data_IF_694326370888
#
_entry.id   IF_694326370888
#
_cell.length_a   1.000
_cell.length_b   1.000
_cell.length_c   1.000
_cell.angle_alpha   90.00
_cell.angle_beta   90.00
_cell.angle_gamma   90.00
#
_symmetry.space_group_name_H-M   'P 1'
#
loop_
_entity.id
_entity.type
_entity.pdbx_description
1 polymer ?
#
# COMPACT_ATOMS: atom_id res chain seq x y z
N UNK A 1 20.93 -14.40 -7.89
CA UNK A 1 19.85 -15.17 -7.41
C UNK A 1 20.09 -16.37 -8.18
N UNK A 2 19.87 -17.67 -7.49
CA UNK A 2 20.14 -18.94 -8.57
C UNK A 2 19.12 -19.72 -8.15
N UNK A 3 18.66 -20.36 -8.87
CA UNK A 3 17.43 -21.31 -9.44
C UNK A 3 17.47 -21.94 -10.24
N UNK A 4 16.39 -22.91 -10.20
CA UNK A 4 15.68 -23.22 -11.67
C UNK A 4 14.03 -22.90 -11.56
N UNK A 5 14.03 -23.32 -13.29
CA UNK A 5 12.41 -23.37 -13.74
C UNK A 5 12.44 -24.44 -13.88
N UNK A 6 11.13 -24.86 -13.42
CA UNK A 6 10.43 -26.47 -13.69
C UNK A 6 9.14 -26.10 -15.28
N UNK A 7 9.57 -26.58 -15.89
CA UNK A 7 8.46 -26.22 -17.36
C UNK A 7 7.45 -27.14 -17.43
N UNK A 8 6.73 -27.48 -17.56
CA UNK A 8 4.94 -28.07 -17.72
C UNK A 8 4.34 -27.89 -17.86
N UNK A 9 2.85 -28.95 -17.45
CA UNK A 9 1.53 -28.06 -17.44
C UNK A 9 1.49 -27.05 -15.92
N UNK A 10 2.43 -27.22 -15.11
CA UNK A 10 2.30 -25.96 -14.06
C UNK A 10 3.99 -25.39 -14.03
N UNK A 11 4.23 -24.24 -14.85
CA UNK A 11 5.55 -24.08 -14.26
C UNK A 11 6.03 -23.28 -13.30
N UNK A 12 6.94 -23.37 -12.69
CA UNK A 12 7.13 -22.64 -11.26
C UNK A 12 8.96 -22.24 -11.30
N UNK A 13 9.12 -21.26 -10.74
CA UNK A 13 10.80 -20.64 -10.53
C UNK A 13 11.22 -21.00 -9.19
N UNK A 14 11.76 -21.68 -9.09
CA UNK A 14 12.66 -21.97 -7.48
C UNK A 14 14.19 -21.26 -7.26
N UNK A 15 13.83 -20.92 -6.47
CA UNK A 15 14.68 -19.82 -5.80
C UNK A 15 15.29 -20.69 -4.15
N UNK A 16 16.53 -20.44 -4.40
CA UNK A 16 17.12 -20.55 -3.12
C UNK A 16 17.61 -18.81 -2.64
N UNK A 17 17.23 -18.60 -1.69
CA UNK A 17 17.37 -17.27 -1.38
C UNK A 17 18.83 -17.89 0.01
N UNK A 18 19.83 -16.12 -0.08
CA UNK A 18 20.65 -16.38 0.84
C UNK A 18 20.91 -16.80 1.80
N UNK A 19 19.80 -17.28 2.78
CA UNK A 19 19.64 -17.75 3.96
C UNK A 19 19.31 -19.34 3.89
N UNK A 20 19.28 -19.34 2.95
CA UNK A 20 19.06 -21.08 2.52
C UNK A 20 17.34 -21.58 2.55
N UNK A 21 16.22 -20.66 2.55
CA UNK A 21 15.13 -20.68 2.54
C UNK A 21 14.67 -20.90 0.53
N UNK A 22 14.17 -22.01 0.59
CA UNK A 22 13.54 -22.08 -0.62
C UNK A 22 12.26 -21.50 -0.82
N UNK A 23 11.81 -21.02 -2.21
CA UNK A 23 11.29 -20.60 -2.30
C UNK A 23 10.68 -21.29 -3.95
N UNK A 24 9.44 -21.20 -4.11
CA UNK A 24 8.28 -21.81 -5.19
C UNK A 24 7.51 -20.74 -5.53
N UNK A 25 7.54 -19.80 -6.80
CA UNK A 25 7.20 -19.21 -7.28
C UNK A 25 6.24 -19.35 -8.94
N UNK A 26 4.84 -19.72 -8.43
CA UNK A 26 3.90 -20.55 -9.96
C UNK A 26 4.02 -19.20 -11.33
N UNK A 27 4.83 -19.21 -12.22
CA UNK A 27 4.77 -18.52 -13.90
C UNK A 27 3.39 -18.82 -14.68
N UNK A 28 2.07 -18.99 -14.15
CA UNK A 28 1.28 -19.51 -14.72
C UNK A 28 0.43 -18.96 -15.66
N UNK A 29 0.83 -17.35 -15.48
CA UNK A 29 0.03 -16.22 -16.24
C UNK A 29 0.08 -16.52 -18.27
N UNK A 30 1.00 -17.28 -18.33
CA UNK A 30 0.55 -17.73 -20.07
C UNK A 30 0.42 -19.19 -20.14
N UNK A 31 0.10 -19.84 -19.09
CA UNK A 31 -0.11 -21.28 -19.10
C UNK A 31 1.39 -22.32 -18.89
N UNK A 32 1.22 -23.32 -19.69
CA UNK A 32 2.10 -24.51 -19.60
C UNK A 32 3.48 -23.85 -20.64
N UNK A 33 4.31 -23.79 -20.03
CA UNK A 33 5.66 -23.68 -20.59
C UNK A 33 6.65 -25.39 -21.13
N UNK A 34 6.72 -24.85 -22.72
CA UNK A 34 7.43 -26.15 -23.09
C UNK A 34 9.16 -26.20 -23.07
N UNK A 35 9.58 -25.05 -23.09
CA UNK A 35 10.85 -24.87 -22.93
C UNK A 35 11.11 -23.66 -22.18
N UNK A 36 12.35 -23.44 -21.74
CA UNK A 36 12.91 -22.43 -20.62
C UNK A 36 14.54 -22.37 -20.88
N UNK A 37 15.01 -20.98 -21.17
CA UNK A 37 16.41 -21.00 -20.99
C UNK A 37 16.88 -19.52 -20.50
N UNK A 38 17.89 -19.38 -19.69
CA UNK A 38 18.61 -17.93 -19.44
C UNK A 38 18.88 -17.45 -20.43
N UNK A 39 18.67 -16.21 -20.30
CA UNK A 39 19.15 -15.25 -21.52
C UNK A 39 19.39 -13.75 -21.26
N UNK A 40 21.06 -13.38 -21.24
CA UNK A 40 21.61 -12.26 -21.18
C UNK A 40 22.09 -11.32 -21.72
N UNK A 41 21.29 -10.05 -22.19
CA UNK A 41 21.99 -9.37 -23.36
C UNK A 41 21.40 -7.89 -22.69
N UNK A 42 22.18 -6.92 -23.43
CA UNK A 42 22.44 -5.46 -23.29
C UNK A 42 20.83 -4.56 -23.02
N UNK A 43 19.80 -5.04 -23.73
CA UNK A 43 18.39 -4.61 -23.20
C UNK A 43 17.68 -6.05 -22.79
N UNK A 44 17.76 -6.44 -22.28
CA UNK A 44 17.65 -7.42 -21.37
C UNK A 44 18.74 -8.26 -20.52
N UNK A 45 19.10 -7.70 -19.30
CA UNK A 45 20.24 -7.79 -18.29
C UNK A 45 19.34 -9.29 -17.37
N UNK A 46 20.02 -10.37 -17.33
CA UNK A 46 19.91 -11.29 -15.96
C UNK A 46 18.45 -11.74 -16.54
N UNK A 47 17.85 -11.78 -17.70
CA UNK A 47 16.60 -12.21 -18.19
C UNK A 47 16.53 -13.86 -18.72
N UNK A 48 15.79 -14.15 -19.48
CA UNK A 48 15.48 -15.82 -19.40
C UNK A 48 14.18 -15.11 -21.02
N UNK A 49 14.33 -16.97 -21.60
CA UNK A 49 13.45 -17.10 -22.64
C UNK A 49 12.57 -17.99 -22.56
N UNK A 50 11.51 -18.10 -22.89
CA UNK A 50 10.70 -19.35 -22.70
C UNK A 50 9.72 -19.77 -23.81
N UNK A 51 8.84 -20.36 -24.22
CA UNK A 51 7.91 -20.81 -25.07
C UNK A 51 7.13 -21.20 -24.28
N UNK A 52 5.78 -20.29 -24.68
CA UNK A 52 4.54 -20.22 -23.46
C UNK A 52 3.80 -21.32 -25.02
N UNK A 53 3.58 -22.48 -24.48
CA UNK A 53 2.55 -23.20 -24.86
C UNK A 53 1.58 -23.56 -25.87
N UNK A 54 0.43 -22.88 -25.27
CA UNK A 54 -0.99 -22.79 -25.74
C UNK A 54 -0.86 -21.18 -27.11
N UNK A 55 -0.27 -20.46 -26.73
CA UNK A 55 0.14 -19.41 -27.64
C UNK A 55 0.91 -19.38 -28.79
N UNK A 56 1.82 -20.86 -28.60
CA UNK A 56 2.94 -21.07 -29.82
C UNK A 56 3.49 -19.36 -29.87
N UNK A 57 4.01 -18.98 -28.44
CA UNK A 57 5.16 -17.84 -28.88
C UNK A 57 6.59 -17.97 -27.79
N UNK A 58 7.29 -17.58 -28.48
CA UNK A 58 8.48 -17.04 -27.44
C UNK A 58 8.89 -15.61 -27.46
N UNK A 59 8.78 -16.10 -26.17
CA UNK A 59 8.84 -14.66 -25.25
C UNK A 59 10.16 -14.12 -24.62
N UNK A 60 10.62 -13.22 -24.79
CA UNK A 60 12.04 -12.48 -23.97
C UNK A 60 11.71 -11.52 -22.58
N UNK A 61 11.58 -12.48 -21.60
CA UNK A 61 11.72 -11.78 -20.66
C UNK A 61 12.40 -11.55 -19.31
N UNK A 62 12.18 -10.74 -18.01
CA UNK A 62 13.43 -11.06 -16.99
C UNK A 62 12.14 -10.65 -15.94
N UNK A 63 12.74 -10.89 -14.95
CA UNK A 63 11.87 -10.54 -13.33
C UNK A 63 12.04 -9.05 -13.09
N UNK A 64 11.46 -8.13 -12.05
CA UNK A 64 11.15 -7.25 -11.58
C UNK A 64 12.17 -7.33 -10.61
N UNK A 65 12.84 -6.04 -11.20
CA UNK A 65 14.25 -5.91 -9.81
C UNK A 65 13.74 -5.12 -8.70
N UNK A 66 12.43 -4.88 -8.36
CA UNK A 66 12.26 -3.67 -7.32
C UNK A 66 11.03 -5.05 -6.39
N UNK A 67 11.05 -5.91 -6.50
CA UNK A 67 10.82 -7.35 -5.82
C UNK A 67 11.65 -8.27 -5.47
N UNK A 68 11.55 -8.64 -4.01
CA UNK A 68 11.89 -9.32 -3.57
C UNK A 68 11.32 -10.81 -3.51
N UNK A 69 11.77 -11.49 -3.93
CA UNK A 69 11.91 -13.11 -4.47
C UNK A 69 11.90 -14.04 -3.10
N UNK A 70 12.59 -13.62 -2.21
CA UNK A 70 13.40 -14.93 -1.49
C UNK A 70 12.60 -15.01 -0.45
N UNK A 71 11.12 -13.95 -0.17
CA UNK A 71 9.66 -13.77 0.45
C UNK A 71 9.11 -14.98 -0.16
N UNK A 72 8.41 -15.79 0.80
CA UNK A 72 6.88 -16.83 0.17
C UNK A 72 6.31 -15.78 -0.87
N UNK A 73 6.06 -15.08 -0.63
CA UNK A 73 5.19 -14.59 -1.88
C UNK A 73 6.42 -13.03 -2.24
N UNK A 74 6.22 -13.13 -3.56
CA UNK A 74 7.11 -12.07 -3.98
C UNK A 74 6.37 -10.81 -3.72
N UNK A 75 7.26 -9.94 -3.03
CA UNK A 75 6.68 -8.53 -2.88
C UNK A 75 7.52 -7.48 -2.60
N UNK A 76 7.40 -6.34 -3.01
CA UNK A 76 7.68 -4.73 -3.01
C UNK A 76 7.27 -4.13 -1.65
N UNK A 77 8.58 -3.79 -1.11
CA UNK A 77 8.00 -2.57 -0.03
C UNK A 77 8.42 -1.41 -0.68
N UNK A 78 6.75 -0.61 -0.41
CA UNK A 78 6.83 0.81 -0.64
C UNK A 78 7.25 2.03 0.40
N UNK A 79 7.95 2.72 0.59
CA UNK A 79 8.20 3.22 1.52
C UNK A 79 7.35 4.45 1.34
N UNK A 80 6.32 4.78 2.48
CA UNK A 80 5.36 5.83 2.80
C UNK A 80 5.77 7.09 3.61
N UNK A 81 6.59 6.50 4.74
CA UNK A 81 7.46 7.70 5.42
C UNK A 81 6.45 8.06 6.68
N UNK A 82 5.06 7.61 7.33
CA UNK A 82 4.40 7.68 7.74
C UNK A 82 3.89 6.36 7.96
N UNK A 83 3.03 6.11 9.58
CA UNK A 83 2.56 4.85 10.23
C UNK A 83 1.20 5.32 8.84
N UNK A 84 0.99 3.75 8.83
CA UNK A 84 -0.33 3.27 7.82
C UNK A 84 -1.36 3.11 8.37
N UNK A 85 -2.57 3.11 8.09
CA UNK A 85 -3.66 2.48 8.80
C UNK A 85 -4.70 1.94 8.16
N UNK A 86 -5.16 2.37 6.97
CA UNK A 86 -5.91 1.85 6.09
C UNK A 86 -5.55 1.93 4.53
N UNK A 87 -5.85 0.81 4.08
CA UNK A 87 -5.48 0.53 2.53
C UNK A 87 -6.33 0.74 1.74
N UNK A 88 -7.10 0.89 1.06
CA UNK A 88 -7.96 0.33 -0.17
C UNK A 88 -8.12 0.98 -1.14
N UNK A 89 -8.12 -0.04 -2.50
CA UNK A 89 -7.56 0.11 -3.54
C UNK A 89 -9.06 0.25 -4.49
N UNK A 90 -9.53 1.48 -4.99
CA UNK A 90 -10.71 1.97 -5.44
C UNK A 90 -10.33 1.71 -7.02
N UNK A 91 -11.59 0.84 -7.37
CA UNK A 91 -11.67 0.07 -8.92
C UNK A 91 -11.83 1.21 -10.37
N UNK A 92 -12.30 1.95 -9.77
CA UNK A 92 -13.07 2.75 -11.04
C UNK A 92 -12.08 3.72 -10.95
N UNK A 93 -11.38 4.37 -10.39
CA UNK A 93 -9.97 4.94 -10.56
C UNK A 93 -8.36 4.52 -10.74
N UNK A 94 -8.41 3.35 -10.54
CA UNK A 94 -7.14 2.58 -10.28
C UNK A 94 -6.56 3.06 -9.37
N UNK A 95 -6.87 3.74 -8.34
CA UNK A 95 -5.64 4.43 -7.54
C UNK A 95 -5.72 3.65 -5.95
N UNK A 96 -4.55 3.83 -5.43
CA UNK A 96 -5.08 3.18 -3.55
C UNK A 96 -5.33 4.70 -2.73
N UNK A 97 -6.87 4.26 -1.84
CA UNK A 97 -6.63 5.31 -0.75
C UNK A 97 -5.85 5.05 0.20
N UNK A 98 -5.32 5.88 0.46
CA UNK A 98 -4.25 5.45 2.18
C UNK A 98 -4.07 6.27 3.08
N UNK A 99 -4.85 5.74 4.34
CA UNK A 99 -4.77 6.61 5.44
C UNK A 99 -3.20 6.71 6.05
N UNK A 100 -2.80 7.58 6.28
CA UNK A 100 -1.58 7.73 7.29
C UNK A 100 -1.68 8.36 8.60
N UNK A 101 -0.37 8.67 9.52
CA UNK A 101 -0.68 9.35 10.48
C UNK A 101 1.07 9.67 10.14
N UNK A 102 1.53 10.60 11.19
CA UNK A 102 3.00 11.15 11.87
C UNK A 102 2.36 11.80 13.17
N UNK A 103 3.60 11.31 14.35
CA UNK A 103 3.29 11.75 15.27
C UNK A 103 3.93 13.81 15.65
N UNK A 104 2.63 13.89 15.90
CA UNK A 104 3.24 15.47 16.12
C UNK A 104 2.96 15.85 17.51
N UNK A 105 4.23 16.49 17.79
CA UNK A 105 4.76 16.83 19.63
C UNK A 105 3.04 17.98 20.01
N UNK A 106 2.72 17.78 21.01
CA UNK A 106 1.73 18.89 21.46
C UNK A 106 1.73 19.05 22.57
N UNK A 107 1.27 20.42 23.37
CA UNK A 107 1.06 20.98 24.37
C UNK A 107 -0.08 21.29 24.98
N UNK A 108 -1.11 21.22 23.79
CA UNK A 108 -2.54 21.39 23.75
C UNK A 108 -3.38 20.54 24.85
N UNK A 109 -4.36 20.86 25.39
CA UNK A 109 -4.64 19.74 26.11
C UNK A 109 -6.53 20.45 26.43
N UNK A 110 -7.25 19.90 25.94
CA UNK A 110 -8.97 19.99 25.90
C UNK A 110 -9.74 19.87 27.16
N UNK A 111 -10.22 20.97 27.63
CA UNK A 111 -10.71 20.91 29.05
C UNK A 111 -12.37 21.06 28.73
N UNK A 112 -13.09 20.94 29.84
CA UNK A 112 -14.48 21.39 29.54
C UNK A 112 -14.73 22.45 30.75
N UNK A 113 -15.22 23.42 30.46
CA UNK A 113 -15.13 24.65 31.50
C UNK A 113 -16.68 24.86 31.45
N UNK A 114 -17.84 24.93 32.03
CA UNK A 114 -18.81 25.15 31.97
C UNK A 114 -19.70 24.84 31.02
N UNK A 115 -19.55 23.29 29.95
CA UNK A 115 -20.67 22.54 29.42
C UNK A 115 -19.06 23.24 28.57
N UNK A 116 -18.80 24.21 28.19
CA UNK A 116 -18.10 24.51 26.55
C UNK A 116 -16.38 23.77 25.99
N UNK A 117 -16.10 23.17 25.42
CA UNK A 117 -14.82 22.38 25.10
C UNK A 117 -13.64 23.67 24.96
N UNK A 118 -12.86 24.16 25.92
CA UNK A 118 -11.62 25.04 25.49
C UNK A 118 -10.50 24.02 25.59
N UNK A 119 -9.70 24.93 24.71
CA UNK A 119 -8.11 24.69 24.65
C UNK A 119 -7.11 25.66 25.78
N UNK A 120 -6.28 24.49 26.27
CA UNK A 120 -5.48 25.33 27.37
C UNK A 120 -3.70 24.48 26.20
N UNK A 121 -3.30 26.00 26.38
CA UNK A 121 -1.70 25.60 26.05
C UNK A 121 -0.98 25.48 27.24
N UNK A 122 -0.36 24.33 28.13
CA UNK A 122 0.69 24.42 28.67
C UNK A 122 2.12 24.59 28.58
N UNK A 123 2.24 25.54 28.57
CA UNK A 123 3.86 25.86 28.52
C UNK A 123 4.47 25.34 29.57
N UNK A 124 5.58 24.37 28.77
CA UNK A 124 6.75 23.52 29.81
C UNK A 124 8.42 24.31 29.43
N UNK A 125 9.22 23.89 29.95
CA UNK A 125 10.42 24.36 29.75
C UNK A 125 10.84 23.24 28.01
N UNK A 126 11.82 24.27 28.33
CA UNK A 126 12.58 23.19 26.61
C UNK A 126 13.15 21.62 27.06
N UNK A 127 13.39 21.37 28.43
CA UNK A 127 13.93 19.92 28.52
C UNK A 127 12.89 19.19 28.60
N UNK A 128 11.42 19.95 29.08
CA UNK A 128 10.19 18.85 28.63
C UNK A 128 9.95 18.06 27.60
N UNK A 129 9.71 16.63 27.79
CA UNK A 129 9.65 15.59 26.27
C UNK A 129 7.85 15.92 26.66
N UNK A 130 7.51 16.78 25.05
CA UNK A 130 5.93 16.66 24.89
C UNK A 130 5.22 15.22 24.97
N UNK A 131 3.91 15.23 24.87
CA UNK A 131 3.46 13.81 24.31
C UNK A 131 3.37 13.99 22.81
N UNK A 132 3.28 13.32 22.25
CA UNK A 132 2.86 12.67 20.68
C UNK A 132 1.38 12.68 20.61
N UNK A 133 0.69 13.34 19.67
CA UNK A 133 -0.41 13.10 19.05
C UNK A 133 -0.32 12.60 17.78
N UNK A 134 -1.07 12.08 17.15
CA UNK A 134 -0.97 11.48 15.58
C UNK A 134 -1.88 11.96 14.57
N UNK A 135 -1.20 12.85 13.94
CA UNK A 135 -1.73 13.48 12.68
C UNK A 135 -2.35 12.69 11.67
N UNK A 136 -3.17 12.70 11.41
CA UNK A 136 -3.76 11.94 10.36
C UNK A 136 -4.24 13.19 8.82
N UNK A 137 -3.67 12.06 7.51
CA UNK A 137 -3.97 12.69 6.38
C UNK A 137 -4.20 11.02 5.70
N UNK A 138 -5.20 11.62 4.67
CA UNK A 138 -5.68 10.44 3.33
C UNK A 138 -4.92 10.90 2.35
N UNK A 139 -4.21 10.16 1.93
CA UNK A 139 -3.72 10.20 0.23
C UNK A 139 -3.58 9.39 -1.16
N UNK A 140 -4.07 10.00 -1.82
CA UNK A 140 -4.16 8.53 -3.32
C UNK A 140 -2.72 7.97 -3.61
N UNK A 141 -2.81 7.00 -3.76
CA UNK A 141 -1.39 6.41 -4.69
C UNK A 141 -1.56 5.61 -5.96
N UNK A 142 -0.78 6.02 -7.01
CA UNK A 142 -0.84 5.13 -7.94
C UNK A 142 -0.24 4.19 -7.99
N UNK A 143 -1.14 2.84 -8.95
CA UNK A 143 -0.46 1.59 -8.60
C UNK A 143 0.79 0.84 -9.82
N UNK A 144 1.07 2.31 -10.63
CA UNK A 144 1.82 1.97 -11.85
C UNK A 144 3.45 2.31 -11.27
N UNK A 145 3.42 3.31 -10.46
CA UNK A 145 4.75 4.09 -9.78
C UNK A 145 5.11 3.75 -8.59
N UNK A 146 3.66 3.94 -7.70
CA UNK A 146 3.42 3.79 -6.36
C UNK A 146 3.69 5.22 -5.58
N UNK A 147 3.37 5.74 -5.99
CA UNK A 147 3.98 7.33 -5.78
C UNK A 147 2.28 8.04 -5.40
N UNK A 148 2.56 9.07 -4.49
CA UNK A 148 1.55 9.76 -4.45
C UNK A 148 0.90 10.40 -5.27
N UNK A 149 0.09 10.69 -5.57
CA UNK A 149 -1.10 11.35 -6.35
C UNK A 149 -0.88 13.02 -6.11
N UNK A 150 0.22 13.20 -6.88
CA UNK A 150 -0.17 15.15 -6.56
C UNK A 150 -1.74 15.69 -6.16
N UNK A 151 -1.62 16.62 -5.38
CA UNK A 151 -2.45 17.46 -5.14
C UNK A 151 -3.80 16.75 -4.67
N UNK A 152 -3.76 15.48 -4.10
CA UNK A 152 -4.86 14.78 -3.15
C UNK A 152 -4.95 14.53 -1.88
N UNK A 153 -4.05 15.03 -1.70
CA UNK A 153 -3.51 14.98 -0.15
C UNK A 153 -4.72 15.81 1.05
N UNK A 154 -5.33 14.73 2.01
CA UNK A 154 -6.57 15.80 2.85
C UNK A 154 -5.86 15.54 3.67
N UNK A 155 -5.48 16.55 4.64
CA UNK A 155 -5.30 16.60 6.43
C UNK A 155 -6.39 16.91 7.12
N UNK A 156 -6.45 15.71 7.90
CA UNK A 156 -7.81 15.75 8.84
C UNK A 156 -7.30 16.85 10.11
N UNK A 157 -8.10 17.05 11.52
CA UNK A 157 -8.16 18.55 12.19
C UNK A 157 -6.67 17.87 13.05
N UNK A 158 -6.73 18.68 13.88
CA UNK A 158 -5.98 18.19 14.97
C UNK A 158 -6.94 17.59 16.34
N UNK A 159 -6.14 16.22 16.85
CA UNK A 159 -7.17 15.78 17.46
C UNK A 159 -8.24 14.31 16.64
N UNK A 160 -8.53 14.50 15.40
CA UNK A 160 -9.21 14.17 14.50
C UNK A 160 -8.44 12.95 14.33
N UNK A 161 -9.23 11.53 14.49
CA UNK A 161 -8.84 10.32 14.49
C UNK A 161 -9.40 9.35 13.23
N UNK A 162 -9.02 9.16 11.88
CA UNK A 162 -9.29 8.21 11.03
C UNK A 162 -9.23 6.59 11.87
N UNK A 163 -11.21 5.98 12.03
CA UNK A 163 -11.47 4.79 12.55
C UNK A 163 -11.73 3.87 11.54
N UNK A 164 -12.17 4.47 10.76
CA UNK A 164 -12.62 3.06 9.30
C UNK A 164 -12.15 3.97 8.07
N UNK A 165 -11.76 3.13 6.95
CA UNK A 165 -11.54 3.82 5.46
C UNK A 165 -12.33 2.80 4.33
N UNK A 166 -12.90 3.18 3.75
CA UNK A 166 -14.11 1.86 3.14
C UNK A 166 -14.37 2.53 2.12
N UNK A 167 -14.31 1.22 1.03
CA UNK A 167 -14.85 1.77 -0.24
C UNK A 167 -16.91 1.15 -0.28
N UNK A 168 -17.59 2.22 -0.54
CA UNK A 168 -18.80 1.59 -0.55
C UNK A 168 -19.88 2.34 -1.54
N UNK A 169 -20.38 1.62 -2.04
CA UNK A 169 -21.68 1.69 -3.44
C UNK A 169 -22.88 2.22 -2.71
N UNK A 170 -23.15 3.75 -3.27
CA UNK A 170 -24.27 4.31 -2.55
C UNK A 170 -25.07 4.73 -3.66
N UNK A 171 -26.49 4.48 -3.69
CA UNK A 171 -27.49 5.12 -4.61
C UNK A 171 -27.17 6.54 -5.21
N UNK A 172 -27.41 6.30 -6.79
CA UNK A 172 -26.77 7.93 -7.11
C UNK A 172 -27.38 7.97 -9.07
N UNK A 173 -27.89 8.76 -8.83
CA UNK A 173 -28.93 8.81 -10.01
C UNK A 173 -28.09 9.50 -11.51
N UNK A 174 -26.73 9.49 -10.86
CA UNK A 174 -25.66 10.13 -12.54
C UNK A 174 -25.26 9.20 -12.74
N UNK A 175 -25.57 7.77 -12.38
CA UNK A 175 -25.12 6.52 -13.38
C UNK A 175 -26.66 5.97 -13.75
N UNK A 176 -25.81 4.70 -14.96
CA UNK A 176 -26.74 3.78 -15.60
C UNK A 176 -27.74 2.88 -14.28
N UNK A 177 -26.27 2.62 -13.52
CA UNK A 177 -26.69 1.24 -12.30
C UNK A 177 -27.63 1.81 -11.83
N UNK A 178 -27.70 2.74 -11.39
CA UNK A 178 -28.36 3.37 -10.44
C UNK A 178 -27.52 3.64 -8.81
N UNK A 179 -26.15 3.13 -8.82
CA UNK A 179 -25.19 2.84 -7.94
C UNK A 179 -23.47 3.33 -8.38
N UNK A 180 -22.89 3.89 -7.23
CA UNK A 180 -21.74 4.68 -7.28
C UNK A 180 -20.89 3.92 -6.23
N UNK A 181 -19.46 4.13 -6.61
CA UNK A 181 -18.82 3.71 -5.78
C UNK A 181 -18.11 4.99 -5.11
N UNK A 182 -18.12 5.02 -3.47
CA UNK A 182 -17.46 6.38 -2.94
C UNK A 182 -16.39 5.71 -1.87
N UNK A 183 -15.66 6.85 -1.42
CA UNK A 183 -14.72 6.47 -0.80
C UNK A 183 -15.45 7.06 0.76
N UNK A 184 -15.47 6.07 1.67
CA UNK A 184 -16.03 6.82 3.02
C UNK A 184 -14.99 6.74 4.16
N UNK A 185 -15.07 7.80 4.98
CA UNK A 185 -13.94 7.41 5.75
C UNK A 185 -14.67 8.27 7.16
N UNK A 186 -14.77 7.10 8.00
CA UNK A 186 -14.99 7.71 9.79
C UNK A 186 -13.93 8.08 10.40
N UNK A 187 -14.43 9.07 10.90
CA UNK A 187 -13.28 10.07 12.14
C UNK A 187 -14.21 9.81 13.16
N UNK A 188 -13.49 10.29 14.05
CA UNK A 188 -13.49 10.73 15.42
C UNK A 188 -12.78 11.92 16.00
N UNK A 189 -13.16 12.91 16.74
CA UNK A 189 -12.30 13.67 17.50
C UNK A 189 -11.83 12.72 19.02
N UNK A 190 -10.67 12.93 19.18
CA UNK A 190 -10.40 12.23 20.46
C UNK A 190 -9.12 13.55 21.30
N UNK A 191 -10.43 13.93 22.48
CA UNK A 191 -9.39 14.65 23.19
C UNK A 191 -9.05 14.36 24.61
N UNK A 192 -9.02 13.00 24.86
CA UNK A 192 -9.11 12.44 25.72
C UNK A 192 -10.23 12.01 26.74
N UNK A 193 -10.18 11.19 27.81
CA UNK A 193 -12.03 10.81 28.66
C UNK A 193 -12.49 11.55 29.31
N UNK A 194 -11.80 12.83 29.58
CA UNK A 194 -13.03 13.99 29.90
C UNK A 194 -13.69 14.80 29.39
N UNK A 195 -13.22 14.27 28.05
CA UNK A 195 -13.64 15.38 27.10
C UNK A 195 -14.34 14.99 26.19
N UNK A 196 -15.37 13.53 26.60
CA UNK A 196 -16.30 12.68 25.76
C UNK A 196 -17.23 14.09 24.82
#
# INVERSE_FOLDING_TARGET
>A
MNGVVLSGAYPCLVLVGAWGGLQCHPLTIDGPLSAFTSFNNQNVPNGFLYIAKNLHELRIARLQTDFDYELPYPCKKVPVGATVHHVRYMMNSQVFAVTTSVPMKSNKIWVVVNDDKQVETHEKNENFVLPSIPQYSLNLYSPLDWKAVPNTDIKFEEMEVVTACEEVTLRSESTISGMQPYLAVGTINNYGEEVM
#
